data_IF_190769622477
#
_entry.id   IF_190769622477
#
_cell.length_a   1.000
_cell.length_b   1.000
_cell.length_c   1.000
_cell.angle_alpha   90.00
_cell.angle_beta   90.00
_cell.angle_gamma   90.00
#
_symmetry.space_group_name_H-M   'P 1'
#
loop_
_entity.id
_entity.type
_entity.pdbx_description
1 polymer ?
#
# COMPACT_ATOMS: atom_id res chain seq x y z
N UNK A 1 -5.24 -27.93 9.91
CA UNK A 1 -5.93 -27.78 9.19
C UNK A 1 -7.13 -27.79 9.32
N UNK A 2 -7.90 -26.66 8.83
CA UNK A 2 -9.70 -27.20 8.47
C UNK A 2 -10.12 -27.89 7.50
N UNK A 3 -11.54 -27.58 7.26
CA UNK A 3 -12.04 -28.00 6.13
C UNK A 3 -11.99 -27.44 4.91
N UNK A 4 -11.69 -26.12 5.18
CA UNK A 4 -12.52 -24.95 4.40
C UNK A 4 -11.65 -25.12 3.22
N UNK A 5 -10.64 -25.37 3.10
CA UNK A 5 -9.77 -25.34 1.93
C UNK A 5 -9.50 -26.98 1.26
N UNK A 6 -9.88 -27.66 2.04
CA UNK A 6 -10.02 -29.48 1.20
C UNK A 6 -9.96 -29.65 0.39
N UNK A 7 -9.09 -30.79 0.03
CA UNK A 7 -8.14 -31.12 -1.32
C UNK A 7 -7.75 -30.20 -2.36
N UNK A 8 -7.04 -29.23 -1.63
CA UNK A 8 -6.73 -28.09 -1.93
C UNK A 8 -5.30 -27.88 -1.68
N UNK A 9 -3.68 -28.60 -2.72
CA UNK A 9 -2.27 -29.16 -2.11
C UNK A 9 -1.77 -27.08 -2.18
N UNK A 10 -0.54 -27.54 -1.29
CA UNK A 10 -0.09 -25.64 -1.49
C UNK A 10 0.71 -25.71 -2.63
N UNK A 11 0.71 -24.17 -3.13
CA UNK A 11 0.85 -24.10 -4.24
C UNK A 11 2.52 -23.95 -4.47
N UNK A 12 3.03 -24.10 -5.59
CA UNK A 12 4.60 -24.44 -6.11
C UNK A 12 4.77 -23.48 -7.22
N UNK A 13 5.82 -23.00 -7.62
CA UNK A 13 6.22 -22.70 -8.86
C UNK A 13 6.99 -24.32 -9.58
N UNK A 14 5.85 -23.89 -11.15
CA UNK A 14 5.66 -25.22 -12.00
C UNK A 14 6.44 -24.85 -13.30
N UNK A 15 6.65 -23.07 -13.31
CA UNK A 15 7.32 -22.57 -15.04
C UNK A 15 5.93 -21.99 -15.62
N UNK A 16 7.00 -21.00 -16.78
CA UNK A 16 5.62 -20.59 -17.77
C UNK A 16 4.74 -21.54 -18.39
N UNK A 17 5.03 -22.52 -18.58
CA UNK A 17 4.30 -23.69 -19.92
C UNK A 17 3.45 -23.88 -18.48
N UNK A 18 3.33 -24.46 -17.86
CA UNK A 18 2.30 -24.53 -16.76
C UNK A 18 0.91 -24.52 -16.88
N UNK A 19 0.08 -25.59 -17.38
CA UNK A 19 -1.23 -25.29 -17.45
C UNK A 19 -2.34 -25.70 -16.09
N UNK A 20 -1.57 -25.80 -14.81
CA UNK A 20 -1.84 -26.06 -13.82
C UNK A 20 -2.55 -24.55 -12.67
N UNK A 21 -4.13 -24.77 -12.89
CA UNK A 21 -4.44 -23.15 -12.73
C UNK A 21 -4.52 -22.80 -11.23
N UNK A 22 -3.60 -23.96 -10.12
CA UNK A 22 -3.21 -23.68 -8.92
C UNK A 22 -1.62 -23.56 -8.69
N UNK A 23 -0.91 -23.58 -9.26
CA UNK A 23 0.78 -23.21 -9.59
C UNK A 23 1.04 -21.58 -10.14
N UNK A 24 2.13 -21.48 -9.10
CA UNK A 24 3.09 -20.37 -10.29
C UNK A 24 3.99 -20.52 -11.33
N UNK A 25 3.35 -19.44 -12.40
CA UNK A 25 4.21 -19.96 -13.71
C UNK A 25 5.76 -18.39 -13.58
N UNK A 26 4.93 -17.51 -12.55
CA UNK A 26 6.03 -16.72 -13.00
C UNK A 26 7.05 -16.02 -11.43
N UNK A 27 6.48 -16.78 -10.50
CA UNK A 27 6.94 -16.41 -9.33
C UNK A 27 6.97 -17.80 -8.52
N UNK A 28 8.69 -17.43 -8.69
CA UNK A 28 9.64 -18.47 -8.19
C UNK A 28 10.86 -17.48 -6.90
N UNK A 29 9.86 -18.00 -5.14
CA UNK A 29 10.33 -17.39 -4.76
C UNK A 29 11.93 -16.97 -4.53
N UNK A 30 12.89 -18.00 -4.47
CA UNK A 30 14.46 -18.15 -4.17
C UNK A 30 14.78 -18.11 -5.73
N UNK A 31 14.37 -17.39 -7.12
CA UNK A 31 14.56 -17.06 -8.01
C UNK A 31 15.59 -15.64 -7.73
N UNK A 32 16.88 -15.15 -8.00
CA UNK A 32 17.75 -14.25 -7.93
C UNK A 32 17.49 -13.68 -9.34
N UNK A 33 17.00 -12.24 -8.65
CA UNK A 33 17.09 -10.76 -9.39
C UNK A 33 17.37 -9.73 -8.96
N UNK A 34 18.46 -9.23 -9.76
CA UNK A 34 19.58 -8.34 -9.34
C UNK A 34 20.28 -8.12 -8.35
N UNK A 35 20.42 -9.87 -7.74
CA UNK A 35 21.44 -10.01 -6.61
C UNK A 35 20.61 -10.20 -5.53
N UNK A 36 19.17 -10.01 -5.31
CA UNK A 36 17.72 -10.45 -4.11
C UNK A 36 16.99 -11.21 -4.79
N UNK A 37 16.22 -12.15 -3.36
CA UNK A 37 15.23 -13.04 -3.93
C UNK A 37 14.06 -12.31 -4.52
N UNK A 38 13.85 -13.25 -5.42
CA UNK A 38 12.30 -12.36 -5.92
C UNK A 38 11.31 -12.18 -5.02
N UNK A 39 10.99 -13.26 -3.59
CA UNK A 39 10.29 -13.18 -2.37
C UNK A 39 11.02 -12.01 -1.49
N UNK A 40 11.97 -11.63 -1.35
CA UNK A 40 12.51 -10.85 -0.73
C UNK A 40 12.63 -9.12 -0.77
N UNK A 41 12.13 -8.93 -2.58
CA UNK A 41 11.77 -7.64 -3.71
C UNK A 41 10.31 -7.23 -2.99
N UNK A 42 9.38 -8.67 -3.56
CA UNK A 42 8.35 -8.40 -3.22
C UNK A 42 7.54 -8.37 -2.27
N UNK A 43 7.98 -9.11 -0.82
CA UNK A 43 7.51 -9.33 0.46
C UNK A 43 6.08 -9.33 0.56
N UNK A 44 5.54 -10.28 -0.75
CA UNK A 44 3.93 -10.42 -0.76
C UNK A 44 3.46 -10.54 1.10
N UNK A 45 2.12 -9.85 0.94
CA UNK A 45 1.32 -9.68 2.04
C UNK A 45 -0.10 -10.16 1.38
N UNK A 46 -0.65 -10.70 2.71
CA UNK A 46 -2.38 -11.16 2.57
C UNK A 46 -3.17 -10.14 3.13
N UNK A 47 -4.19 -9.46 2.51
CA UNK A 47 -4.58 -8.47 3.46
C UNK A 47 -6.08 -9.39 4.12
N UNK A 48 -6.09 -9.47 5.54
CA UNK A 48 -6.60 -10.10 6.06
C UNK A 48 -8.65 -9.87 5.89
N UNK A 49 -8.87 -8.73 5.84
CA UNK A 49 -10.09 -7.67 5.58
C UNK A 49 -10.65 -8.23 4.37
N UNK A 50 -9.72 -8.16 3.65
CA UNK A 50 -10.84 -8.56 1.88
C UNK A 50 -10.65 -9.92 1.72
N UNK A 51 -9.34 -10.85 2.38
CA UNK A 51 -9.76 -12.09 2.22
C UNK A 51 -10.75 -13.05 3.31
N UNK A 52 -10.71 -12.32 4.38
CA UNK A 52 -11.59 -13.46 5.26
C UNK A 52 -12.58 -12.44 6.13
N UNK A 53 -12.49 -11.47 6.08
CA UNK A 53 -13.92 -10.19 6.63
C UNK A 53 -15.18 -9.65 5.88
N UNK A 54 -14.57 -9.30 4.62
CA UNK A 54 -15.26 -8.90 3.67
C UNK A 54 -16.78 -10.10 3.14
N UNK A 55 -17.77 -9.90 2.98
CA UNK A 55 -18.86 -10.64 3.55
C UNK A 55 -19.35 -10.34 1.85
N UNK A 56 -18.80 -9.61 1.11
CA UNK A 56 -19.41 -9.59 -0.63
C UNK A 56 -20.53 -8.84 -0.48
N UNK A 57 -20.25 -7.59 -0.01
CA UNK A 57 -22.20 -7.11 0.26
C UNK A 57 -21.06 -5.83 -0.67
N UNK A 58 -22.07 -4.99 -1.13
CA UNK A 58 -22.04 -3.73 -2.36
C UNK A 58 -23.12 -2.77 -1.63
N UNK A 59 -22.84 -1.56 -2.23
CA UNK A 59 -24.75 -0.50 -1.91
C UNK A 59 -25.55 -1.15 -2.25
N UNK A 60 -25.95 -2.20 -3.42
CA UNK A 60 -26.75 -2.40 -3.84
C UNK A 60 -27.44 -3.75 -3.63
N UNK A 61 -26.58 -4.78 -2.57
CA UNK A 61 -27.21 -6.27 -2.28
C UNK A 61 -26.00 -6.28 -0.76
N UNK A 62 -26.90 -7.17 -0.38
CA UNK A 62 -26.11 -7.74 1.20
C UNK A 62 -24.94 -8.69 0.77
N UNK A 63 -24.51 -9.56 1.89
CA UNK A 63 -23.80 -10.62 2.18
C UNK A 63 -23.82 -11.90 1.03
N UNK A 64 -22.74 -12.16 0.00
CA UNK A 64 -22.98 -13.57 -0.72
C UNK A 64 -22.24 -14.22 -0.85
N UNK A 65 -20.94 -14.31 0.75
CA UNK A 65 -20.13 -15.43 1.22
C UNK A 65 -20.91 -15.77 2.56
N UNK A 66 -21.12 -16.82 2.25
CA UNK A 66 -21.66 -17.44 3.56
C UNK A 66 -20.56 -18.23 4.17
N UNK A 67 -19.62 -18.00 4.81
CA UNK A 67 -18.31 -18.42 5.26
C UNK A 67 -18.58 -19.70 6.81
N UNK A 68 -17.60 -20.04 6.85
CA UNK A 68 -18.12 -20.68 8.32
C UNK A 68 -18.12 -20.08 9.31
N UNK A 69 -17.13 -19.18 9.48
CA UNK A 69 -17.15 -18.29 10.68
C UNK A 69 -18.02 -16.91 11.10
N UNK A 70 -18.82 -16.53 10.06
CA UNK A 70 -19.67 -15.52 10.23
C UNK A 70 -20.66 -15.77 11.31
N UNK A 71 -21.01 -15.19 11.51
CA UNK A 71 -22.12 -14.47 12.82
C UNK A 71 -21.72 -15.36 14.23
N UNK A 72 -20.69 -15.80 14.57
CA UNK A 72 -20.21 -16.82 15.48
C UNK A 72 -19.62 -16.16 16.27
N UNK A 73 -19.36 -14.87 16.48
CA UNK A 73 -18.52 -14.04 17.32
C UNK A 73 -17.34 -14.21 17.58
N UNK A 74 -16.42 -14.53 18.63
CA UNK A 74 -15.31 -14.95 18.76
C UNK A 74 -14.83 -16.35 18.83
N UNK A 75 -16.10 -17.28 18.78
CA UNK A 75 -15.76 -18.66 17.95
C UNK A 75 -15.47 -18.41 16.22
N UNK A 76 -16.14 -17.74 15.74
CA UNK A 76 -15.80 -17.47 14.43
C UNK A 76 -14.33 -16.86 14.26
N UNK A 77 -14.22 -15.34 15.14
CA UNK A 77 -12.76 -15.08 14.99
C UNK A 77 -11.61 -16.28 15.48
N UNK A 78 -11.48 -17.27 16.18
CA UNK A 78 -10.92 -17.79 16.28
C UNK A 78 -10.55 -19.04 14.98
N UNK A 79 -12.01 -19.45 14.60
CA UNK A 79 -11.31 -20.50 13.52
C UNK A 79 -11.00 -19.45 12.26
N UNK A 80 -11.57 -18.20 11.43
CA UNK A 80 -11.05 -17.33 11.33
C UNK A 80 -9.70 -17.46 10.81
N UNK A 81 -9.00 -16.94 11.66
CA UNK A 81 -7.43 -17.16 12.10
C UNK A 81 -7.04 -18.48 12.00
N UNK A 82 -7.29 -19.81 12.03
CA UNK A 82 -7.08 -21.48 11.57
C UNK A 82 -6.95 -21.33 9.81
N UNK A 83 -7.98 -20.92 9.21
CA UNK A 83 -8.35 -20.71 7.95
C UNK A 83 -7.14 -20.17 7.28
N UNK A 84 -7.24 -18.64 8.05
CA UNK A 84 -5.98 -17.25 7.27
C UNK A 84 -4.75 -18.29 7.33
N UNK A 85 -4.13 -18.70 7.98
CA UNK A 85 -2.71 -19.38 8.24
C UNK A 85 -3.04 -20.71 7.51
N UNK A 86 -3.61 -21.67 7.46
CA UNK A 86 -3.80 -22.45 6.39
C UNK A 86 -4.33 -21.70 4.88
N UNK A 87 -4.57 -20.83 4.50
CA UNK A 87 -4.59 -20.66 3.10
C UNK A 87 -2.80 -19.47 2.78
N UNK A 88 -2.47 -18.86 3.92
CA UNK A 88 -0.68 -18.37 4.00
C UNK A 88 0.15 -19.58 3.49
N UNK A 89 -0.04 -20.63 4.26
CA UNK A 89 1.10 -22.03 4.27
C UNK A 89 0.46 -22.55 2.74
N UNK A 90 -0.74 -22.29 2.29
CA UNK A 90 -1.06 -22.98 0.74
C UNK A 90 -0.53 -22.22 -0.07
N UNK A 91 -0.77 -20.98 0.21
CA UNK A 91 -0.26 -20.10 -0.97
C UNK A 91 1.43 -19.46 -0.44
N UNK A 92 1.97 -20.34 0.65
CA UNK A 92 3.52 -20.11 0.45
C UNK A 92 3.86 -18.27 0.72
N UNK A 93 3.09 -17.90 1.25
CA UNK A 93 3.09 -16.56 1.69
C UNK A 93 3.86 -15.93 2.93
N UNK A 94 5.08 -14.71 2.99
CA UNK A 94 5.68 -14.72 3.87
C UNK A 94 5.05 -13.37 4.93
N UNK A 95 3.47 -12.55 4.02
CA UNK A 95 3.33 -11.64 5.02
C UNK A 95 1.76 -11.58 5.24
N UNK A 96 1.50 -11.36 5.93
CA UNK A 96 -0.09 -10.56 6.11
C UNK A 96 -0.20 -9.27 7.05
N UNK A 97 -1.31 -8.43 6.48
CA UNK A 97 -1.67 -7.42 6.97
C UNK A 97 -3.02 -7.09 7.90
N UNK A 98 -3.54 -6.60 8.99
CA UNK A 98 -5.10 -6.70 9.74
C UNK A 98 -5.22 -5.36 10.14
N UNK A 99 -6.88 -5.15 10.19
CA UNK A 99 -7.28 -4.49 11.28
C UNK A 99 -7.89 -4.46 12.31
N UNK A 100 -7.95 -4.43 13.03
CA UNK A 100 -8.09 -4.51 14.32
C UNK A 100 -9.95 -5.39 14.43
N UNK A 101 -10.96 -4.34 13.58
CA UNK A 101 -11.93 -4.84 13.46
C UNK A 101 -12.20 -6.67 12.72
N UNK A 102 -11.44 -6.63 11.78
CA UNK A 102 -11.64 -7.69 10.69
C UNK A 102 -11.22 -8.95 11.91
N UNK A 103 -10.00 -8.74 12.80
CA UNK A 103 -9.30 -9.90 13.46
C UNK A 103 -10.49 -10.60 14.15
N UNK A 104 -11.17 -9.32 14.70
CA UNK A 104 -11.80 -9.66 16.12
C UNK A 104 -13.94 -8.53 16.13
N UNK A 105 -14.57 -9.26 16.93
CA UNK A 105 -15.83 -8.49 16.82
C UNK A 105 -15.48 -7.60 18.13
N UNK A 106 -16.19 -6.12 17.59
CA UNK A 106 -15.92 -5.16 18.69
C UNK A 106 -17.16 -5.66 19.75
N UNK A 107 -16.81 -5.04 20.82
CA UNK A 107 -17.01 -5.69 22.37
C UNK A 107 -18.06 -4.40 22.62
N UNK A 108 -18.95 -4.51 23.99
CA UNK A 108 -19.87 -3.41 24.34
C UNK A 108 -19.00 -2.19 25.27
N UNK A 109 -17.60 -2.34 25.12
CA UNK A 109 -16.43 -1.03 25.40
C UNK A 109 -15.50 -1.13 24.79
N UNK A 110 -14.51 -0.30 24.32
CA UNK A 110 -13.20 -0.14 24.50
C UNK A 110 -12.59 -1.25 24.72
N UNK A 111 -12.71 -1.52 25.88
CA UNK A 111 -11.70 -2.48 27.12
C UNK A 111 -12.24 -3.64 26.85
N UNK A 112 -13.57 -4.08 26.21
CA UNK A 112 -14.27 -5.63 25.92
C UNK A 112 -13.30 -5.60 24.66
N UNK A 113 -13.58 -4.51 23.47
CA UNK A 113 -13.05 -4.63 22.24
C UNK A 113 -11.64 -5.17 21.72
N UNK A 114 -10.82 -4.32 23.10
CA UNK A 114 -9.27 -4.37 23.42
C UNK A 114 -9.14 -5.92 23.60
N UNK A 115 -9.45 -6.41 24.84
CA UNK A 115 -9.81 -7.74 25.30
C UNK A 115 -9.69 -9.10 23.68
N UNK A 116 -11.15 -8.70 22.98
CA UNK A 116 -11.14 -9.54 21.92
C UNK A 116 -10.02 -9.50 21.09
N UNK A 117 -9.70 -8.45 20.69
CA UNK A 117 -8.31 -7.99 19.89
C UNK A 117 -7.33 -8.77 20.24
N UNK A 118 -6.69 -8.43 21.34
CA UNK A 118 -5.66 -9.48 22.23
C UNK A 118 -5.56 -11.28 22.42
N UNK A 119 -6.91 -11.49 22.71
CA UNK A 119 -7.21 -12.76 22.53
C UNK A 119 -6.59 -13.54 21.10
N UNK A 120 -7.06 -12.67 20.11
CA UNK A 120 -6.99 -13.25 18.66
C UNK A 120 -5.84 -12.80 18.39
N UNK A 121 -4.59 -11.79 18.51
CA UNK A 121 -3.29 -11.10 18.41
C UNK A 121 -2.71 -12.66 19.09
N UNK A 122 -2.85 -12.89 20.64
CA UNK A 122 -2.16 -14.63 21.35
C UNK A 122 -2.31 -15.35 20.61
N UNK A 123 -3.54 -15.49 19.54
CA UNK A 123 -3.87 -17.04 18.65
C UNK A 123 -2.54 -16.37 17.44
N UNK A 124 -2.55 -15.65 16.49
CA UNK A 124 -1.39 -15.05 15.72
C UNK A 124 0.09 -14.93 16.37
N UNK A 125 0.39 -15.14 17.32
CA UNK A 125 1.57 -15.22 18.10
C UNK A 125 2.13 -16.47 18.00
N UNK A 126 0.79 -17.56 18.50
CA UNK A 126 1.28 -18.88 18.55
C UNK A 126 1.48 -19.89 17.41
N UNK A 127 0.52 -19.50 16.43
CA UNK A 127 0.45 -19.62 14.92
C UNK A 127 2.47 -19.40 14.19
N UNK A 128 2.46 -18.09 14.35
CA UNK A 128 3.63 -17.69 13.72
C UNK A 128 4.86 -18.36 14.81
N UNK A 129 4.92 -18.86 15.52
CA UNK A 129 5.96 -19.85 16.15
C UNK A 129 6.51 -21.09 15.11
N UNK A 130 5.06 -21.36 14.63
CA UNK A 130 5.02 -22.64 13.41
C UNK A 130 5.20 -22.22 12.12
N UNK A 131 4.35 -21.14 11.72
CA UNK A 131 5.03 -20.76 10.26
C UNK A 131 5.33 -19.95 10.00
N UNK A 132 6.16 -20.12 8.72
CA UNK A 132 7.23 -18.91 8.37
C UNK A 132 6.48 -17.31 8.06
N UNK A 133 5.21 -16.84 7.86
CA UNK A 133 4.68 -15.93 7.44
C UNK A 133 4.57 -15.03 8.79
N UNK A 134 4.90 -13.98 9.03
CA UNK A 134 5.28 -12.71 9.43
C UNK A 134 4.08 -11.34 9.58
N UNK A 135 4.09 -10.73 10.20
CA UNK A 135 3.21 -9.47 10.61
C UNK A 135 3.77 -8.38 9.46
N UNK A 136 3.22 -7.61 8.27
CA UNK A 136 3.98 -6.57 7.41
C UNK A 136 3.50 -5.33 8.22
N UNK A 137 2.07 -5.02 8.36
CA UNK A 137 1.56 -4.08 9.54
C UNK A 137 0.50 -4.63 10.29
N UNK A 138 -0.16 -4.13 11.36
CA UNK A 138 -1.54 -3.97 11.62
C UNK A 138 -1.68 -2.45 11.76
N UNK A 139 -3.17 -2.50 11.65
CA UNK A 139 -3.93 -0.81 11.58
C UNK A 139 -4.93 -0.71 12.44
N UNK A 140 -5.77 0.62 12.67
CA UNK A 140 -6.56 0.26 13.32
C UNK A 140 -8.21 0.93 12.39
N UNK A 141 -9.00 0.07 12.26
CA UNK A 141 -10.77 0.15 11.81
C UNK A 141 -10.98 1.49 12.31
N UNK A 142 -10.95 2.91 11.88
CA UNK A 142 -11.17 4.13 12.51
C UNK A 142 -12.62 4.77 11.36
N UNK A 143 -13.31 3.82 10.73
CA UNK A 143 -13.66 4.22 9.82
C UNK A 143 -15.19 3.58 9.82
N UNK A 144 -15.28 2.23 9.87
CA UNK A 144 -16.53 1.34 10.38
C UNK A 144 -17.44 1.68 10.71
N UNK A 145 -17.16 1.96 12.05
CA UNK A 145 -18.17 2.00 13.27
C UNK A 145 -18.67 3.23 13.17
N UNK A 146 -19.97 3.68 13.56
CA UNK A 146 -20.77 4.84 13.28
C UNK A 146 -20.45 6.10 14.01
N UNK A 147 -19.17 5.80 14.94
CA UNK A 147 -19.40 6.94 15.92
C UNK A 147 -17.98 7.58 14.75
N UNK A 148 -17.00 6.97 13.84
CA UNK A 148 -16.35 7.94 13.01
C UNK A 148 -17.36 8.61 11.52
N UNK A 149 -18.13 8.42 11.95
CA UNK A 149 -18.97 8.69 10.95
C UNK A 149 -18.87 10.31 10.09
N UNK A 150 -17.87 11.14 11.30
CA UNK A 150 -17.71 12.56 11.09
C UNK A 150 -16.04 12.47 11.46
N UNK A 151 -15.39 11.72 11.07
CA UNK A 151 -13.78 11.56 11.25
C UNK A 151 -13.28 10.64 12.93
N UNK A 152 -12.29 10.92 12.72
CA UNK A 152 -11.50 10.32 13.93
C UNK A 152 -10.95 11.12 14.62
N UNK A 153 -9.58 10.76 13.63
CA UNK A 153 -8.24 12.08 14.40
C UNK A 153 -8.92 13.24 13.78
N UNK A 154 -9.60 13.73 12.91
CA UNK A 154 -10.36 15.15 12.75
C UNK A 154 -12.49 15.59 12.82
N UNK A 155 -12.24 14.36 14.06
CA UNK A 155 -13.46 14.71 14.43
C UNK A 155 -13.94 16.42 15.35
N UNK A 156 -14.91 16.54 15.13
CA UNK A 156 -15.53 17.97 15.65
C UNK A 156 -15.60 17.38 16.91
N UNK A 157 -15.62 16.29 17.60
CA UNK A 157 -15.93 15.62 19.50
C UNK A 157 -14.80 15.40 18.96
N UNK A 158 -13.52 15.78 20.59
CA UNK A 158 -12.62 15.20 21.02
C UNK A 158 -12.94 14.18 22.28
N UNK A 159 -13.75 13.67 22.14
CA UNK A 159 -14.48 12.15 22.84
C UNK A 159 -14.11 11.27 21.96
N UNK A 160 -14.18 11.38 20.66
CA UNK A 160 -14.14 10.75 19.70
C UNK A 160 -12.60 10.58 19.00
N UNK A 161 -11.99 11.18 19.13
CA UNK A 161 -10.48 11.44 19.16
C UNK A 161 -9.87 10.77 19.77
N UNK A 162 -10.26 11.02 21.17
CA UNK A 162 -10.12 9.86 22.70
C UNK A 162 -10.08 8.47 22.55
N UNK A 163 -11.04 7.96 21.72
CA UNK A 163 -11.49 7.01 21.24
C UNK A 163 -10.99 6.45 20.51
N UNK A 164 -10.36 7.05 19.39
CA UNK A 164 -9.83 6.92 18.22
C UNK A 164 -7.87 6.71 18.59
N UNK A 165 -7.45 7.13 19.32
CA UNK A 165 -6.19 7.23 20.34
C UNK A 165 -6.06 5.85 21.07
N UNK A 166 -7.65 5.59 21.89
CA UNK A 166 -7.36 4.63 22.99
C UNK A 166 -7.07 2.87 22.13
N UNK A 167 -7.72 3.39 20.58
CA UNK A 167 -8.29 2.08 19.68
C UNK A 167 -6.83 1.50 19.04
N UNK A 168 -5.83 2.82 18.24
CA UNK A 168 -4.40 3.18 17.58
C UNK A 168 -3.90 1.99 18.88
N UNK A 169 -3.70 2.92 20.14
CA UNK A 169 -2.63 2.76 21.12
C UNK A 169 -2.73 0.87 21.33
N UNK A 170 -3.64 0.45 21.25
CA UNK A 170 -4.20 -1.15 21.47
C UNK A 170 -3.05 -1.90 20.30
N UNK A 171 -3.88 -1.34 19.10
CA UNK A 171 -3.40 -1.99 17.77
C UNK A 171 -1.67 -1.91 17.60
N UNK A 172 -1.31 -0.67 17.85
CA UNK A 172 0.05 -0.10 17.81
C UNK A 172 0.96 -1.38 18.45
N UNK A 173 0.48 -1.82 20.31
CA UNK A 173 1.60 -2.20 20.93
C UNK A 173 1.12 -3.71 20.18
N UNK A 174 -0.22 -4.08 19.88
CA UNK A 174 -0.20 -5.66 19.59
C UNK A 174 0.26 -5.60 18.22
N UNK A 175 0.73 -5.00 17.15
CA UNK A 175 1.52 -5.10 16.08
C UNK A 175 3.50 -4.95 16.37
N UNK A 176 3.82 -4.20 17.50
CA UNK A 176 4.75 -4.54 17.89
C UNK A 176 5.34 -5.79 18.67
N UNK A 177 4.20 -6.05 19.53
CA UNK A 177 4.20 -7.09 19.86
C UNK A 177 4.21 -8.64 18.95
N UNK A 178 3.84 -8.16 17.91
CA UNK A 178 3.69 -9.27 16.94
C UNK A 178 4.92 -9.31 16.05
N UNK A 179 5.88 -8.38 16.02
CA UNK A 179 7.01 -7.91 15.20
C UNK A 179 6.38 -7.51 13.58
N UNK A 180 5.42 -6.46 13.74
CA UNK A 180 5.31 -5.80 12.67
C UNK A 180 5.71 -5.33 12.13
N UNK A 181 6.25 -5.19 10.51
CA UNK A 181 7.44 -4.32 10.20
C UNK A 181 7.01 -3.00 10.24
N UNK A 182 5.86 -2.07 10.02
CA UNK A 182 5.29 -1.38 9.95
C UNK A 182 3.89 -1.08 10.59
N UNK A 183 3.73 0.37 10.89
CA UNK A 183 2.21 0.47 11.16
C UNK A 183 1.54 1.56 10.48
N UNK A 184 0.12 1.07 9.60
CA UNK A 184 -0.62 1.62 8.73
C UNK A 184 -1.11 3.01 9.32
N UNK A 185 -1.80 3.90 8.58
CA UNK A 185 -2.80 4.92 9.33
C UNK A 185 -3.56 5.66 7.87
N UNK A 186 -4.82 4.88 7.49
CA UNK A 186 -5.15 5.27 6.19
C UNK A 186 -6.59 6.01 6.90
N UNK A 187 -6.90 7.22 6.38
CA UNK A 187 -7.48 7.99 6.84
C UNK A 187 -9.03 8.06 6.42
N UNK A 188 -9.97 6.78 6.15
CA UNK A 188 -10.92 6.41 5.69
C UNK A 188 -12.19 7.32 5.44
N UNK A 189 -11.69 8.32 6.98
CA UNK A 189 -13.06 9.29 7.52
C UNK A 189 -11.99 10.34 8.04
N UNK A 190 -11.18 10.63 7.64
CA UNK A 190 -10.40 11.89 7.85
C UNK A 190 -10.51 13.32 6.98
N UNK A 191 -11.61 13.67 6.36
CA UNK A 191 -11.86 14.25 5.78
C UNK A 191 -13.46 15.01 5.74
N UNK A 192 -14.11 15.35 4.65
CA UNK A 192 -15.39 15.70 4.99
C UNK A 192 -16.28 15.84 3.61
N UNK A 193 -17.58 15.49 3.86
CA UNK A 193 -18.51 15.53 3.17
C UNK A 193 -18.87 17.22 2.60
N UNK A 194 -18.87 17.77 3.26
CA UNK A 194 -19.05 19.56 3.04
C UNK A 194 -18.54 20.42 3.55
N UNK A 195 -18.01 21.16 2.69
CA UNK A 195 -16.93 22.50 3.24
C UNK A 195 -18.05 23.40 4.28
N UNK A 196 -19.76 23.68 3.90
CA UNK A 196 -20.32 24.07 5.19
C UNK A 196 -20.12 24.27 6.53
N UNK A 197 -19.88 22.84 6.94
CA UNK A 197 -19.52 22.70 8.34
C UNK A 197 -18.24 22.29 9.02
N UNK A 198 -17.20 22.17 8.00
CA UNK A 198 -15.80 21.46 8.10
C UNK A 198 -14.89 23.11 8.30
N UNK A 199 -14.12 22.94 9.05
CA UNK A 199 -13.09 23.93 9.01
C UNK A 199 -11.53 22.93 9.05
N UNK A 200 -11.41 23.33 7.62
CA UNK A 200 -10.28 22.43 7.10
C UNK A 200 -8.66 22.26 8.05
N UNK A 201 -8.65 24.10 8.50
CA UNK A 201 -7.14 23.84 8.80
C UNK A 201 -7.40 23.51 10.37
N UNK A 202 -8.33 23.35 11.02
CA UNK A 202 -8.62 22.95 12.23
C UNK A 202 -8.39 21.16 12.55
N UNK A 203 -9.06 21.05 11.71
CA UNK A 203 -9.26 19.17 11.50
C UNK A 203 -7.91 18.83 10.95
N UNK A 204 -7.15 19.56 10.03
CA UNK A 204 -5.15 19.49 9.95
C UNK A 204 -4.89 19.43 11.40
N UNK A 205 -4.77 20.47 11.81
CA UNK A 205 -4.10 20.63 13.05
C UNK A 205 -4.11 19.25 14.27
N UNK A 206 -5.99 18.88 14.20
CA UNK A 206 -6.04 17.95 14.90
C UNK A 206 -5.34 16.48 14.63
N UNK A 207 -5.41 16.40 13.15
CA UNK A 207 -4.43 14.99 12.34
C UNK A 207 -3.11 14.73 12.67
N UNK A 208 -2.86 16.34 12.15
CA UNK A 208 -1.37 16.60 12.50
C UNK A 208 -0.79 15.85 13.80
N UNK A 209 -1.67 16.46 15.27
CA UNK A 209 -1.41 16.13 16.43
C UNK A 209 -1.51 14.22 16.85
N UNK A 210 -2.69 14.01 15.84
CA UNK A 210 -3.14 12.61 16.31
C UNK A 210 -1.86 11.93 16.19
N UNK A 211 -1.08 12.10 14.82
CA UNK A 211 0.26 11.20 14.09
C UNK A 211 1.21 11.56 15.03
N UNK A 212 1.38 12.82 15.45
CA UNK A 212 2.52 13.00 16.97
C UNK A 212 2.31 12.09 17.72
N UNK A 213 0.92 12.13 18.76
CA UNK A 213 0.86 11.12 19.50
C UNK A 213 0.93 9.76 19.51
N UNK A 214 0.58 9.17 17.86
CA UNK A 214 0.93 7.67 17.47
C UNK A 214 2.50 7.33 17.49
N UNK A 215 3.18 8.82 17.07
CA UNK A 215 4.85 8.46 17.13
C UNK A 215 5.73 8.65 18.44
N UNK A 216 4.99 9.23 18.99
CA UNK A 216 5.55 9.15 20.79
C UNK A 216 5.24 7.62 21.72
N UNK A 217 3.83 7.52 20.84
CA UNK A 217 4.20 6.19 21.81
C UNK A 217 4.73 5.21 20.89
N UNK A 218 4.61 5.10 19.67
CA UNK A 218 5.80 3.86 19.20
C UNK A 218 6.88 4.14 19.52
N UNK A 219 7.96 5.45 19.84
CA UNK A 219 9.01 5.45 20.67
C UNK A 219 8.87 4.82 21.94
N UNK A 220 7.91 5.22 22.78
CA UNK A 220 8.10 4.88 24.32
C UNK A 220 8.05 3.64 24.24
N UNK A 221 7.37 2.49 23.10
CA UNK A 221 7.06 0.94 23.69
C UNK A 221 8.64 0.59 23.05
N UNK A 222 9.01 1.26 22.13
CA UNK A 222 10.48 1.28 21.45
C UNK A 222 9.59 0.06 19.82
N UNK A 223 9.10 0.02 19.56
CA UNK A 223 7.92 0.04 18.29
C UNK A 223 9.46 0.44 17.22
N UNK A 224 9.85 0.22 16.08
CA UNK A 224 11.13 0.22 15.37
C UNK A 224 10.53 -0.09 14.07
N UNK A 225 9.15 -0.45 13.73
CA UNK A 225 8.34 -0.29 12.54
C UNK A 225 8.25 1.00 12.23
N UNK A 226 8.00 1.14 10.63
CA UNK A 226 7.60 2.59 9.99
C UNK A 226 6.66 2.62 9.87
N UNK A 227 5.93 3.94 10.54
CA UNK A 227 4.84 4.58 10.22
C UNK A 227 4.31 4.72 9.23
N UNK A 228 3.63 4.48 8.21
CA UNK A 228 2.63 4.57 6.89
C UNK A 228 1.77 5.39 6.78
N UNK A 229 1.18 6.35 5.99
CA UNK A 229 -0.08 7.04 6.08
C UNK A 229 0.09 6.45 4.50
N UNK A 230 -1.29 6.03 4.03
CA UNK A 230 -1.89 5.41 3.31
C UNK A 230 -2.85 6.56 1.98
N UNK A 231 -2.70 7.14 0.81
CA UNK A 231 -3.14 8.26 0.58
C UNK A 231 -4.80 7.82 -0.49
N UNK A 232 -5.45 8.66 -0.21
CA UNK A 232 -6.45 7.75 -1.03
C UNK A 232 -7.42 9.88 -1.31
N UNK A 233 -7.77 10.42 -2.33
CA UNK A 233 -8.56 10.96 -2.91
C UNK A 233 -9.92 11.76 -1.81
N UNK A 234 -10.51 10.46 -1.88
CA UNK A 234 -12.17 10.69 -1.54
C UNK A 234 -12.79 8.97 -1.24
N UNK A 235 -13.63 9.03 -1.36
CA UNK A 235 -14.31 7.43 -0.90
C UNK A 235 -14.43 6.52 0.69
N UNK A 236 -14.79 6.72 1.66
CA UNK A 236 -16.28 7.50 1.41
C UNK A 236 -16.55 8.67 1.57
N UNK A 237 -15.24 9.56 1.99
CA UNK A 237 -15.25 11.20 2.14
C UNK A 237 -15.79 11.43 0.42
N UNK A 238 -16.08 12.87 0.41
CA UNK A 238 -15.99 13.46 -0.48
C UNK A 238 -15.00 14.05 -0.87
N UNK A 239 -14.30 14.46 0.15
CA UNK A 239 -12.27 14.58 -0.17
C UNK A 239 -12.09 14.25 0.85
N UNK A 240 -10.94 13.38 0.56
CA UNK A 240 -10.11 12.95 1.92
C UNK A 240 -8.74 13.88 2.07
N UNK A 241 -8.20 13.99 3.34
CA UNK A 241 -6.70 15.15 3.18
C UNK A 241 -5.88 14.49 3.06
N UNK A 242 -5.93 13.38 3.30
CA UNK A 242 -4.03 12.72 2.65
C UNK A 242 -4.52 12.55 0.99
N UNK A 243 -4.99 13.21 0.13
CA UNK A 243 -5.51 12.96 -1.25
C UNK A 243 -4.33 12.47 -1.92
N UNK A 244 -2.94 12.49 -1.87
CA UNK A 244 -1.97 11.90 -2.80
C UNK A 244 -0.53 11.85 -2.32
N UNK A 245 0.54 11.45 -3.03
CA UNK A 245 2.21 11.58 -2.29
C UNK A 245 2.33 12.99 -2.11
N UNK A 246 1.86 13.90 -2.71
CA UNK A 246 2.36 15.29 -2.97
C UNK A 246 1.37 15.90 -1.51
N UNK A 247 0.18 16.15 -1.44
CA UNK A 247 -0.48 16.08 -0.77
C UNK A 247 -0.12 15.69 0.67
N UNK A 248 -0.03 15.01 0.99
CA UNK A 248 0.74 13.92 1.74
C UNK A 248 2.15 14.72 2.22
N UNK A 249 3.01 14.72 1.51
CA UNK A 249 4.27 15.04 1.59
C UNK A 249 4.28 16.87 2.16
N UNK A 250 3.12 17.88 1.80
CA UNK A 250 2.70 19.21 1.96
C UNK A 250 2.32 18.94 3.38
N UNK A 251 1.58 18.52 3.88
CA UNK A 251 1.13 18.04 4.78
C UNK A 251 2.64 17.28 6.34
N UNK A 252 3.22 16.60 6.01
CA UNK A 252 4.00 16.03 6.74
C UNK A 252 5.01 17.26 6.73
N UNK A 253 5.56 17.78 5.45
CA UNK A 253 6.22 18.73 6.36
C UNK A 253 5.89 20.08 7.12
N UNK A 254 4.10 20.53 7.27
CA UNK A 254 4.03 21.57 7.60
C UNK A 254 3.75 20.86 9.31
N UNK A 255 3.92 19.73 9.07
CA UNK A 255 3.70 19.52 11.10
C UNK A 255 5.31 18.62 11.57
N UNK A 256 6.32 18.48 10.49
CA UNK A 256 7.66 18.09 10.43
C UNK A 256 7.78 16.95 11.02
N UNK A 257 7.32 16.19 9.85
CA UNK A 257 6.74 14.54 10.30
C UNK A 257 7.51 13.55 9.07
N UNK A 258 8.22 14.58 7.95
CA UNK A 258 8.24 14.05 6.78
C UNK A 258 9.90 13.17 6.63
N UNK A 259 10.33 13.28 7.88
CA UNK A 259 11.27 12.03 8.32
C UNK A 259 11.36 11.09 8.84
N UNK A 260 9.57 11.11 9.62
CA UNK A 260 9.49 9.85 10.36
C UNK A 260 8.30 8.82 10.03
N UNK A 261 7.57 9.71 8.82
CA UNK A 261 6.33 8.74 8.24
C UNK A 261 6.47 9.00 6.56
N UNK A 262 6.23 7.57 6.40
CA UNK A 262 6.35 6.91 4.80
C UNK A 262 5.25 6.96 3.80
N UNK A 263 4.94 6.83 2.77
CA UNK A 263 3.66 6.42 2.10
C UNK A 263 3.51 4.72 1.93
N UNK A 264 2.09 4.39 2.70
CA UNK A 264 2.34 3.17 1.88
C UNK A 264 0.86 3.52 0.62
N UNK A 265 1.40 3.20 -0.72
CA UNK A 265 1.34 3.42 -2.17
C UNK A 265 0.16 2.33 -2.48
N UNK A 266 -1.13 2.95 -2.71
CA UNK A 266 -2.13 1.93 -3.39
C UNK A 266 -2.26 2.19 -4.99
N UNK A 267 -2.49 1.30 -6.29
CA UNK A 267 -2.85 1.19 -6.77
C UNK A 267 -4.43 1.96 -7.41
N UNK A 268 -5.23 1.63 -7.57
CA UNK A 268 -6.63 2.12 -7.25
C UNK A 268 -7.08 3.14 -6.75
N UNK A 269 -6.51 3.22 -5.30
CA UNK A 269 -5.64 4.90 -5.01
C UNK A 269 -5.36 5.96 -5.96
N UNK A 270 -4.03 6.27 -6.47
CA UNK A 270 -3.53 6.25 -7.31
C UNK A 270 -4.31 6.74 -8.27
N UNK A 271 -5.07 6.09 -9.10
CA UNK A 271 -5.90 5.97 -10.18
C UNK A 271 -7.05 7.29 -10.02
N UNK A 272 -7.68 6.90 -8.30
CA UNK A 272 -8.67 7.49 -8.19
C UNK A 272 -8.39 8.93 -7.69
N UNK A 273 -7.41 9.12 -7.31
CA UNK A 273 -6.39 10.64 -7.64
C UNK A 273 -6.34 11.02 -8.88
N UNK A 274 -6.62 10.20 -10.18
CA UNK A 274 -6.48 11.25 -11.78
C UNK A 274 -4.90 10.59 -11.85
N UNK A 275 -4.17 9.90 -11.34
CA UNK A 275 -2.71 9.81 -11.63
C UNK A 275 -2.12 8.08 -11.82
N UNK A 276 -1.44 8.09 -12.55
CA UNK A 276 -1.11 6.98 -12.66
C UNK A 276 -0.29 6.11 -11.72
N UNK A 277 0.12 4.80 -11.35
CA UNK A 277 1.04 4.35 -10.43
C UNK A 277 2.11 5.03 -9.91
N UNK A 278 3.05 4.52 -11.45
CA UNK A 278 4.11 4.46 -11.26
C UNK A 278 4.56 6.12 -10.79
N UNK A 279 3.81 7.21 -11.11
CA UNK A 279 3.98 8.94 -11.02
C UNK A 279 3.77 8.43 -9.55
N UNK A 280 2.67 8.31 -8.81
CA UNK A 280 3.34 7.95 -7.15
C UNK A 280 4.23 7.65 -6.72
N UNK A 281 4.49 6.45 -7.36
CA UNK A 281 5.77 6.25 -6.38
C UNK A 281 7.17 6.89 -7.07
N UNK A 282 7.16 7.29 -8.28
CA UNK A 282 8.58 8.36 -8.58
C UNK A 282 8.53 9.29 -7.46
N UNK A 283 7.72 9.76 -7.60
CA UNK A 283 7.31 11.23 -6.50
C UNK A 283 7.61 11.12 -5.34
N UNK A 284 7.35 9.91 -4.15
CA UNK A 284 7.36 9.52 -3.13
C UNK A 284 9.00 9.10 -2.69
N UNK A 285 9.72 8.71 -4.20
CA UNK A 285 10.71 7.85 -4.05
C UNK A 285 11.62 9.49 -4.03
N UNK A 286 11.18 10.18 -4.91
CA UNK A 286 12.23 11.60 -5.14
C UNK A 286 12.17 12.52 -3.97
N UNK A 287 11.01 12.36 -3.31
CA UNK A 287 10.88 13.25 -1.64
C UNK A 287 10.96 11.92 -0.76
N UNK A 288 11.55 11.17 -0.22
CA UNK A 288 12.00 10.03 0.57
C UNK A 288 11.30 9.20 1.22
N UNK A 289 10.08 9.84 0.86
CA UNK A 289 8.66 9.43 1.75
C UNK A 289 8.48 7.82 1.09
N UNK A 290 8.88 6.98 0.14
CA UNK A 290 8.48 6.16 -0.28
C UNK A 290 8.74 4.69 0.77
N UNK A 291 7.40 4.24 1.39
CA UNK A 291 7.65 2.99 2.31
C UNK A 291 6.77 1.90 1.80
N UNK A 292 6.04 1.52 1.39
CA UNK A 292 5.30 -0.04 1.07
C UNK A 292 4.21 0.23 -0.01
N UNK A 293 3.63 -0.55 -0.57
CA UNK A 293 2.57 -0.57 -1.47
C UNK A 293 1.71 -1.61 -1.16
N UNK A 294 0.30 -0.87 -1.58
CA UNK A 294 -0.99 -2.28 -2.28
C UNK A 294 -1.20 -2.35 -3.24
N UNK A 295 -1.05 -3.49 -3.51
CA UNK A 295 -1.25 -4.08 -5.30
C UNK A 295 -2.48 -5.06 -5.03
N UNK A 296 -3.33 -3.77 -6.04
CA UNK A 296 -4.59 -3.89 -6.65
C UNK A 296 -4.34 -3.48 -7.95
N UNK A 297 -6.15 -2.89 -8.59
CA UNK A 297 -6.13 -2.38 -9.72
C UNK A 297 -7.46 -1.90 -9.44
N UNK A 298 -8.20 -0.85 -9.94
CA UNK A 298 -9.45 -0.51 -10.40
C UNK A 298 -10.06 -0.84 -11.86
N UNK A 299 -11.09 -0.63 -11.87
CA UNK A 299 -11.72 -0.21 -13.20
C UNK A 299 -11.76 0.89 -13.90
N UNK A 300 -10.98 1.07 -15.08
CA UNK A 300 -10.96 2.65 -15.35
C UNK A 300 -11.88 2.90 -16.05
N UNK A 301 -13.43 2.30 -16.17
CA UNK A 301 -15.01 2.98 -16.67
C UNK A 301 -15.43 2.67 -15.34
N UNK A 302 -14.79 2.29 -14.03
CA UNK A 302 -16.17 2.76 -12.81
C UNK A 302 -15.08 3.62 -11.83
N UNK A 303 -15.44 4.70 -11.70
CA UNK A 303 -14.84 6.10 -10.79
C UNK A 303 -14.91 5.73 -9.06
N UNK A 304 -15.07 4.14 -8.64
CA UNK A 304 -15.01 4.00 -7.57
C UNK A 304 -13.87 2.88 -7.50
N UNK A 305 -13.41 2.55 -5.77
CA UNK A 305 -12.62 0.80 -5.77
C UNK A 305 -13.17 0.09 -5.86
N UNK A 306 -12.49 -0.91 -6.43
CA UNK A 306 -12.78 -2.23 -6.69
C UNK A 306 -12.29 -3.23 -6.45
N UNK A 307 -10.90 -2.84 -6.08
CA UNK A 307 -10.06 -3.77 -5.17
C UNK A 307 -9.73 -5.08 -5.59
N UNK A 308 -9.18 -4.78 -7.00
CA UNK A 308 -9.36 -6.19 -8.12
C UNK A 308 -7.74 -6.34 -8.06
N UNK A 309 -7.21 -7.76 -7.73
CA UNK A 309 -6.21 -8.43 -7.76
C UNK A 309 -5.37 -7.83 -9.20
N UNK A 310 -4.07 -7.44 -9.20
CA UNK A 310 -3.29 -6.85 -10.33
C UNK A 310 -3.19 -7.64 -11.65
N UNK A 311 -3.62 -6.92 -13.32
CA UNK A 311 -3.72 -7.97 -14.01
C UNK A 311 -2.69 -7.44 -15.12
N UNK A 312 -1.70 -6.69 -15.22
CA UNK A 312 -1.24 -5.98 -15.91
C UNK A 312 0.36 -5.94 -15.76
N UNK A 313 0.76 -6.39 -16.46
CA UNK A 313 2.40 -6.71 -16.54
C UNK A 313 3.03 -5.44 -16.82
N UNK A 314 2.45 -5.19 -18.32
CA UNK A 314 3.26 -3.38 -18.52
C UNK A 314 3.38 -2.03 -17.52
N UNK A 315 1.91 -2.10 -16.81
CA UNK A 315 1.88 -0.83 -15.79
C UNK A 315 2.62 -1.16 -14.94
N UNK A 316 2.84 -2.66 -13.96
CA UNK A 316 3.25 -3.08 -13.22
C UNK A 316 4.86 -3.10 -13.20
N UNK A 317 5.54 -3.18 -14.21
CA UNK A 317 6.77 -3.09 -14.85
C UNK A 317 7.20 -1.60 -14.28
N UNK A 318 6.52 -0.67 -14.82
CA UNK A 318 6.79 0.81 -14.70
C UNK A 318 6.57 0.96 -12.98
N UNK A 319 6.00 0.49 -12.40
CA UNK A 319 6.14 0.61 -10.96
C UNK A 319 7.21 -0.26 -10.09
N UNK A 320 7.48 -1.29 -10.68
CA UNK A 320 8.85 -1.84 -9.95
C UNK A 320 10.00 -1.16 -10.56
N UNK A 321 9.84 -0.29 -11.76
CA UNK A 321 11.43 0.00 -12.39
C UNK A 321 11.38 1.00 -11.57
N UNK A 322 10.54 2.14 -10.81
CA UNK A 322 10.28 3.42 -9.70
C UNK A 322 11.17 2.50 -8.23
N UNK A 323 10.24 1.58 -8.17
CA UNK A 323 10.77 0.95 -7.09
C UNK A 323 12.53 0.06 -7.03
N UNK A 324 12.83 -0.02 -8.02
CA UNK A 324 14.00 -0.28 -7.69
C UNK A 324 15.05 0.53 -8.08
N UNK A 325 15.11 1.01 -8.68
CA UNK A 325 15.63 3.21 -8.54
C UNK A 325 15.57 3.59 -7.20
N UNK A 326 14.81 3.31 -6.15
CA UNK A 326 14.56 3.75 -5.52
C UNK A 326 15.26 2.88 -4.53
N UNK A 327 15.60 1.70 -4.68
CA UNK A 327 16.64 1.19 -3.80
C UNK A 327 15.45 -0.11 -2.92
N UNK A 328 14.42 -0.18 -3.72
CA UNK A 328 13.21 -1.06 -2.94
C UNK A 328 12.54 -0.43 -1.86
N UNK A 329 11.36 -1.48 -1.14
CA UNK A 329 10.48 -1.25 -0.11
C UNK A 329 11.09 -0.97 1.03
N UNK A 330 12.29 -1.31 1.46
CA UNK A 330 12.78 -1.73 2.95
C UNK A 330 12.00 -2.57 3.72
N UNK A 331 11.57 -1.81 4.48
CA UNK A 331 10.77 -2.70 5.72
C UNK A 331 8.77 -3.08 4.96
N UNK A 332 8.82 -2.31 4.08
CA UNK A 332 7.60 -2.55 3.57
C UNK A 332 7.35 -3.51 2.32
N UNK A 333 6.46 -3.81 1.38
CA UNK A 333 6.22 -5.23 0.58
C UNK A 333 4.77 -4.63 0.09
N UNK A 334 4.67 -5.23 -0.63
CA UNK A 334 3.39 -5.85 -1.36
C UNK A 334 2.40 -6.21 -0.95
N UNK A 335 1.38 -5.20 -0.61
CA UNK A 335 0.32 -6.08 0.41
C UNK A 335 -0.95 -6.43 -1.01
N UNK A 336 -1.65 -7.55 -1.17
CA UNK A 336 -2.85 -7.85 -1.82
C UNK A 336 -4.07 -7.01 -1.01
N UNK A 337 -4.14 -5.79 -1.28
CA UNK A 337 -5.69 -5.18 -0.71
C UNK A 337 -6.02 -5.08 -2.14
N UNK A 338 -6.34 -6.69 -2.49
CA UNK A 338 -8.01 -6.79 -3.11
C UNK A 338 -8.47 -8.00 -2.40
N UNK A 339 -10.00 -7.60 -3.42
CA UNK A 339 -10.89 -8.73 -3.37
C UNK A 339 -10.72 -9.42 -4.45
N UNK A 340 -11.72 -11.08 -3.94
CA UNK A 340 -11.85 -12.14 -4.80
C UNK A 340 -13.53 -11.19 -5.06
N UNK A 341 -13.83 -11.87 -6.17
CA UNK A 341 -15.29 -10.63 -7.16
C UNK A 341 -16.98 -11.28 -6.08
N UNK A 342 -17.70 -10.52 -6.15
CA UNK A 342 -18.63 -11.00 -5.45
C UNK A 342 -19.61 -12.01 -5.81
N UNK A 343 -19.11 -12.62 -6.96
CA UNK A 343 -19.79 -14.28 -7.72
C UNK A 343 -18.81 -14.71 -7.55
N UNK A 344 -17.16 -14.80 -6.96
CA UNK A 344 -16.52 -15.97 -6.78
C UNK A 344 -16.19 -16.13 -5.46
N UNK A 345 -17.30 -17.23 -5.10
CA UNK A 345 -17.74 -17.18 -3.83
C UNK A 345 -17.12 -19.43 -3.66
N UNK A 346 -16.04 -19.61 -4.16
CA UNK A 346 -15.50 -20.92 -3.71
C UNK A 346 -14.34 -20.42 -3.29
N UNK A 347 -13.72 -21.69 -2.02
CA UNK A 347 -12.53 -21.62 -1.85
C UNK A 347 -11.26 -20.86 -2.80
N UNK A 348 -11.55 -21.95 -3.56
CA UNK A 348 -10.09 -22.06 -4.33
C UNK A 348 -10.12 -20.22 -5.33
N UNK A 349 -11.27 -19.57 -5.11
CA UNK A 349 -11.11 -18.37 -5.92
C UNK A 349 -10.36 -17.52 -4.98
N UNK A 350 -10.01 -17.89 -3.74
CA UNK A 350 -9.26 -16.92 -2.72
C UNK A 350 -7.67 -17.21 -3.12
N UNK A 351 -7.36 -18.13 -3.52
CA UNK A 351 -5.87 -18.97 -4.17
C UNK A 351 -6.12 -18.34 -5.84
N UNK A 352 -6.66 -18.58 -6.90
CA UNK A 352 -6.68 -17.54 -8.38
C UNK A 352 -6.48 -16.30 -8.10
N UNK A 353 -7.37 -15.84 -7.16
CA UNK A 353 -6.79 -13.96 -6.93
C UNK A 353 -5.25 -13.93 -6.92
N UNK A 354 -5.03 -14.99 -5.54
CA UNK A 354 -3.44 -14.15 -5.29
C UNK A 354 -2.38 -14.86 -6.08
N UNK A 355 -2.58 -16.00 -6.46
CA UNK A 355 -1.60 -16.95 -7.39
C UNK A 355 -1.65 -15.92 -8.75
N UNK A 356 -2.34 -15.57 -9.50
CA UNK A 356 -2.81 -14.40 -10.61
C UNK A 356 -1.88 -12.78 -10.11
N UNK A 357 -2.29 -12.72 -9.07
CA UNK A 357 -1.69 -11.16 -8.69
C UNK A 357 -0.03 -11.33 -8.30
N UNK A 358 0.54 -12.54 -8.02
CA UNK A 358 1.85 -12.51 -7.40
C UNK A 358 2.25 -13.09 -9.03
N UNK A 359 1.87 -13.86 -9.50
CA UNK A 359 2.34 -14.28 -11.13
C UNK A 359 2.78 -13.27 -11.91
N UNK A 360 1.45 -12.06 -11.76
CA UNK A 360 1.96 -10.36 -12.58
C UNK A 360 2.74 -9.70 -11.96
N UNK A 361 2.83 -9.86 -10.61
CA UNK A 361 4.19 -9.25 -9.74
C UNK A 361 5.31 -9.69 -10.17
N UNK A 362 5.62 -10.62 -10.30
CA UNK A 362 6.49 -11.53 -10.30
C UNK A 362 7.32 -11.54 -11.75
N UNK A 363 6.01 -11.21 -12.84
CA UNK A 363 6.98 -11.29 -14.42
C UNK A 363 7.46 -9.60 -14.40
N UNK A 364 6.78 -8.67 -13.96
CA UNK A 364 6.37 -7.32 -13.36
C UNK A 364 8.27 -7.10 -13.39
N UNK A 365 8.44 -7.80 -12.16
CA UNK A 365 9.84 -7.43 -11.07
C UNK A 365 10.66 -7.72 -12.62
N UNK A 366 10.54 -9.30 -13.10
CA UNK A 366 11.61 -9.60 -14.26
C UNK A 366 11.83 -8.58 -15.36
N UNK A 367 11.22 -8.29 -15.47
CA UNK A 367 10.75 -7.24 -16.79
C UNK A 367 11.59 -5.46 -16.36
N UNK A 368 11.04 -5.41 -15.26
CA UNK A 368 11.45 -4.35 -14.59
C UNK A 368 13.29 -3.81 -14.23
N UNK A 369 13.46 -5.49 -13.83
CA UNK A 369 15.40 -5.63 -13.83
C UNK A 369 15.95 -5.94 -15.30
N UNK A 370 15.07 -6.22 -16.27
CA UNK A 370 15.71 -6.21 -17.78
C UNK A 370 15.81 -5.16 -17.86
N UNK A 371 15.09 -4.24 -18.17
CA UNK A 371 15.15 -2.87 -18.47
C UNK A 371 15.96 -2.14 -17.67
N UNK A 372 16.28 -2.52 -16.55
CA UNK A 372 17.80 -1.68 -15.72
C UNK A 372 18.82 -2.41 -15.78
N UNK A 373 18.80 -3.71 -16.55
CA UNK A 373 20.62 -3.99 -16.94
C UNK A 373 20.61 -3.87 -18.39
N UNK A 374 19.39 -3.27 -19.33
CA UNK A 374 19.67 -2.85 -20.78
C UNK A 374 20.28 -1.42 -20.79
N UNK A 375 19.48 -0.69 -19.53
CA UNK A 375 20.02 0.71 -18.93
C UNK A 375 19.58 1.57 -20.29
N UNK A 376 18.88 1.10 -21.35
CA UNK A 376 18.72 2.04 -22.43
C UNK A 376 17.67 3.70 -21.84
N UNK A 377 16.70 2.56 -21.15
CA UNK A 377 15.86 4.26 -20.85
C UNK A 377 16.48 4.99 -19.93
N UNK A 378 17.54 4.58 -19.25
CA UNK A 378 18.46 5.38 -18.20
C UNK A 378 19.22 6.00 -19.19
N UNK A 379 20.12 5.66 -19.92
CA UNK A 379 21.13 6.35 -20.70
C UNK A 379 20.44 7.69 -21.69
N UNK A 380 18.69 7.43 -21.80
CA UNK A 380 17.99 8.25 -23.05
C UNK A 380 17.43 9.66 -22.09
N UNK A 381 16.83 9.01 -20.67
CA UNK A 381 16.84 10.56 -20.00
C UNK A 381 17.99 11.23 -19.14
N UNK A 382 18.90 10.50 -18.98
CA UNK A 382 20.49 11.28 -18.72
C UNK A 382 20.97 11.95 -20.10
N UNK A 383 21.00 11.43 -20.97
CA UNK A 383 21.20 12.28 -21.74
C UNK A 383 20.22 13.99 -22.25
N UNK A 384 19.06 13.34 -21.65
CA UNK A 384 18.26 14.73 -22.17
C UNK A 384 18.29 15.76 -21.29
N UNK A 385 18.60 15.36 -20.06
CA UNK A 385 19.40 16.03 -18.77
C UNK A 385 20.90 16.46 -18.69
N UNK A 386 21.08 16.00 -19.47
CA UNK A 386 23.15 16.49 -19.59
C UNK A 386 23.34 17.99 -19.80
N UNK A 387 22.53 18.64 -20.52
CA UNK A 387 22.81 20.05 -20.01
C UNK A 387 23.02 20.81 -18.67
N UNK A 388 22.35 20.14 -18.22
CA UNK A 388 22.58 20.67 -16.38
C UNK A 388 23.86 20.37 -15.90
N UNK A 389 24.46 19.74 -16.40
CA UNK A 389 25.58 19.04 -15.22
C UNK A 389 27.29 19.43 -15.95
N UNK A 390 26.64 20.88 -17.44
CA UNK A 390 27.20 21.74 -17.29
C UNK A 390 27.83 23.07 -16.49
N UNK A 391 28.69 23.61 -16.82
CA UNK A 391 28.90 24.79 -15.79
C UNK A 391 27.80 26.20 -15.17
N UNK A 392 26.96 26.36 -16.30
CA UNK A 392 25.92 27.08 -16.56
C UNK A 392 24.86 26.58 -15.59
N UNK A 393 24.20 25.43 -16.00
CA UNK A 393 23.62 24.38 -15.19
C UNK A 393 23.58 24.13 -13.62
N UNK A 394 24.81 24.35 -13.29
CA UNK A 394 25.51 23.71 -11.97
C UNK A 394 25.29 25.45 -11.21
N UNK A 395 25.82 25.95 -12.23
CA UNK A 395 26.02 27.67 -11.36
C UNK A 395 24.28 28.49 -11.21
N UNK A 396 23.38 28.08 -12.11
CA UNK A 396 21.70 27.95 -11.92
C UNK A 396 21.23 27.46 -10.59
N UNK A 397 21.51 25.73 -10.32
CA UNK A 397 21.47 25.00 -9.42
C UNK A 397 21.84 25.63 -8.23
N UNK A 398 22.94 25.93 -7.98
CA UNK A 398 23.72 26.71 -6.76
C UNK A 398 23.10 27.84 -6.19
N UNK A 399 22.41 28.38 -7.24
CA UNK A 399 21.72 29.97 -6.60
C UNK A 399 22.66 30.77 -7.02
N UNK A 400 24.11 30.96 -7.68
CA UNK A 400 25.16 31.83 -8.13
C UNK A 400 24.87 32.96 -8.82
N UNK A 401 23.74 32.77 -10.24
CA UNK A 401 23.22 33.58 -11.03
C UNK A 401 21.84 33.99 -10.62
N UNK A 402 21.88 35.30 -10.49
CA UNK A 402 20.35 35.93 -10.98
C UNK A 402 19.42 35.71 -11.37
N UNK A 403 18.44 36.25 -11.51
CA UNK A 403 17.54 36.36 -12.78
C UNK A 403 18.24 37.37 -13.78
N UNK A 404 18.63 38.59 -13.25
CA UNK A 404 19.40 39.44 -13.93
C UNK A 404 20.53 38.68 -14.60
N UNK A 405 21.80 37.77 -14.20
CA UNK A 405 22.42 37.05 -14.16
C UNK A 405 22.45 36.09 -16.10
N UNK A 406 21.48 36.27 -15.34
CA UNK A 406 20.95 34.88 -16.65
C UNK A 406 20.49 35.84 -17.97
N UNK A 407 19.78 36.99 -17.86
CA UNK A 407 19.17 37.69 -18.55
C UNK A 407 20.32 38.32 -19.78
N UNK A 408 21.06 39.16 -18.58
CA UNK A 408 22.34 39.46 -20.06
C UNK A 408 23.18 38.63 -20.25
N UNK A 409 23.31 37.62 -19.88
CA UNK A 409 24.05 36.09 -20.24
C UNK A 409 23.20 36.37 -21.92
N UNK A 410 21.79 35.75 -21.72
CA UNK A 410 21.47 35.54 -22.95
C UNK A 410 21.82 36.41 -23.85
N UNK A 411 21.66 37.65 -23.63
CA UNK A 411 21.47 39.75 -24.76
C UNK A 411 23.04 39.13 -25.29
N UNK A 412 23.89 38.97 -24.27
CA UNK A 412 25.61 39.27 -24.51
C UNK A 412 25.51 38.20 -25.54
N UNK A 413 25.75 36.76 -24.85
CA UNK A 413 25.81 35.84 -25.95
C UNK A 413 24.99 35.27 -26.93
N UNK A 414 23.81 36.49 -27.05
CA UNK A 414 22.43 35.61 -28.16
C UNK A 414 21.86 34.40 -28.02
N UNK A 415 22.24 33.80 -26.73
CA UNK A 415 21.47 32.51 -26.86
C UNK A 415 20.08 31.86 -27.24
N UNK A 416 19.95 31.34 -28.25
CA UNK A 416 18.81 31.15 -29.00
C UNK A 416 18.41 29.76 -28.88
N UNK A 417 17.99 28.74 -27.78
CA UNK A 417 18.24 27.33 -28.03
C UNK A 417 17.17 26.93 -29.06
N UNK A 418 17.30 26.04 -29.41
CA UNK A 418 15.76 25.28 -30.19
C UNK A 418 15.46 23.62 -29.63
N UNK A 419 14.16 23.70 -30.30
CA UNK A 419 13.63 22.50 -29.48
C UNK A 419 14.34 21.40 -29.90
N UNK A 420 13.89 20.74 -28.32
CA UNK A 420 14.62 18.65 -28.76
C UNK A 420 13.66 18.30 -28.99
N UNK A 421 13.58 16.91 -29.61
CA UNK A 421 12.25 15.91 -30.01
C UNK A 421 12.36 15.15 -28.41
N UNK A 422 11.34 15.22 -27.94
CA UNK A 422 11.27 14.37 -26.31
C UNK A 422 11.22 12.56 -27.09
N UNK A 423 11.31 12.00 -27.79
CA UNK A 423 10.83 10.59 -28.58
C UNK A 423 9.97 9.98 -27.58
N UNK A 424 8.59 10.30 -27.31
CA UNK A 424 7.74 9.15 -26.44
C UNK A 424 8.10 7.93 -26.99
N UNK A 425 7.32 8.09 -28.46
CA UNK A 425 6.70 6.32 -28.49
C UNK A 425 7.84 5.84 -28.85
N UNK A 426 8.98 6.20 -29.13
CA UNK A 426 10.61 5.61 -29.25
C UNK A 426 10.59 4.84 -27.80
N UNK A 427 10.60 5.76 -26.81
CA UNK A 427 10.29 5.00 -25.27
C UNK A 427 9.25 4.06 -25.46
N UNK A 428 8.18 4.25 -25.35
CA UNK A 428 7.17 3.55 -24.95
C UNK A 428 6.84 2.09 -25.99
N UNK A 429 7.84 2.29 -26.77
CA UNK A 429 8.24 1.06 -27.78
C UNK A 429 9.65 0.37 -27.17
N UNK A 430 10.00 0.77 -26.68
CA UNK A 430 11.20 0.09 -25.83
C UNK A 430 10.79 -0.13 -24.77
N UNK A 431 9.76 0.30 -24.01
CA UNK A 431 9.21 -0.21 -22.48
C UNK A 431 8.82 -1.53 -23.60
N UNK A 432 7.81 -2.03 -24.39
CA UNK A 432 6.90 -2.86 -24.71
C UNK A 432 7.96 -4.05 -25.17
N UNK A 433 8.87 -4.03 -25.20
CA UNK A 433 10.40 -5.06 -26.06
C UNK A 433 10.37 -6.13 -24.66
N UNK A 434 10.27 -5.17 -23.53
CA UNK A 434 10.66 -6.27 -22.05
C UNK A 434 9.39 -6.85 -21.09
N UNK A 435 8.50 -6.58 -22.13
CA UNK A 435 7.07 -6.86 -21.26
C UNK A 435 6.25 -8.37 -21.63
#
# INVERSE_FOLDING_TARGET
MTDFFKGISPVKYEGADSTNPLAYRHYNKDEIVLGKRMEDHIRPGVAYWHTFAWEGGDPFGGRTFDRPWYDKGMEGARFKADVAFELFDLLDIPFFCFHDADIAPEGATLAESNRNVREIGEIFARKMEKSRTRLLWGTANLFSNRRYMSGAATNPDPEVFAYAAGQVKNVLELTHELGGANYVLWGGREGYETLLNTKIGQEQDQMGRFLHIVIEHAEKIGFKGQILIEPKPQEPSKHQYDFDVATVYGFLRKYGLETKVKCNIEVGHAFLANHSFEHELALAASLGILGSVDANRNDLQSGWDTDQFPNSVPETTLAFYQILKAGGLNSGGWNFDAKVRRQSIDPADLLHGHIGGLDVLARSLKAAAALIEDGTYDRTVDARYAGWNGAMGKDILAGKLSLADLAAKVDAENINPQPKSGQQEYLENLINRFV
#
